data_IF_129624996926
#
_entry.id   IF_129624996926
#
_cell.length_a   1.000
_cell.length_b   1.000
_cell.length_c   1.000
_cell.angle_alpha   90.00
_cell.angle_beta   90.00
_cell.angle_gamma   90.00
#
_symmetry.space_group_name_H-M   'P 1'
#
loop_
_entity.id
_entity.type
_entity.pdbx_description
1 polymer ?
#
# COMPACT_ATOMS: atom_id res chain seq x y z
N UNK A 1 10.87 13.60 -70.69
CA UNK A 1 11.37 12.98 -69.46
C UNK A 1 10.35 13.21 -68.42
N UNK A 2 8.96 13.12 -68.32
CA UNK A 2 8.36 13.03 -67.38
C UNK A 2 8.28 12.18 -65.87
N UNK A 3 8.51 13.26 -65.31
CA UNK A 3 8.77 12.49 -63.60
C UNK A 3 7.45 12.07 -63.26
N UNK A 4 7.41 10.79 -63.06
CA UNK A 4 6.47 9.91 -62.47
C UNK A 4 6.50 10.05 -60.74
N UNK A 5 5.12 10.91 -60.04
CA UNK A 5 5.39 11.12 -58.78
C UNK A 5 4.77 9.71 -57.91
N UNK A 6 4.30 8.69 -58.73
CA UNK A 6 4.17 7.57 -57.35
C UNK A 6 5.00 6.67 -56.82
N UNK A 7 6.43 6.95 -57.12
CA UNK A 7 7.29 6.30 -57.03
C UNK A 7 7.91 6.79 -55.52
N UNK A 8 7.93 8.15 -55.29
CA UNK A 8 8.18 9.36 -53.79
C UNK A 8 7.60 8.72 -52.66
N UNK A 9 6.53 7.38 -53.01
CA UNK A 9 4.87 7.31 -51.87
C UNK A 9 5.42 6.33 -50.93
N UNK A 10 6.15 5.37 -51.56
CA UNK A 10 6.93 4.16 -50.64
C UNK A 10 8.04 4.09 -49.91
N UNK A 11 8.39 5.21 -49.47
CA UNK A 11 9.78 5.20 -48.32
C UNK A 11 9.41 6.31 -47.40
N UNK A 12 8.46 5.45 -46.84
CA UNK A 12 8.71 6.03 -44.81
C UNK A 12 7.63 5.62 -44.47
N UNK A 13 7.37 4.41 -44.11
CA UNK A 13 6.35 3.81 -43.47
C UNK A 13 6.67 3.92 -42.44
N UNK A 14 6.70 4.75 -41.51
CA UNK A 14 7.05 5.22 -39.91
C UNK A 14 5.71 4.38 -39.58
N UNK A 15 6.18 2.94 -39.30
CA UNK A 15 5.76 2.06 -38.39
C UNK A 15 4.86 2.66 -37.16
N UNK A 16 3.89 2.89 -37.28
CA UNK A 16 2.94 3.68 -35.60
C UNK A 16 3.74 2.88 -34.68
N UNK A 17 4.12 3.85 -33.85
CA UNK A 17 4.62 2.57 -32.32
C UNK A 17 3.46 1.62 -31.91
N UNK A 18 4.62 0.62 -32.18
CA UNK A 18 3.17 -0.74 -31.42
C UNK A 18 2.47 -0.11 -30.01
N UNK A 19 1.29 -0.46 -29.44
CA UNK A 19 1.02 0.03 -28.76
C UNK A 19 2.01 -1.34 -27.26
N UNK A 20 2.90 -0.43 -27.23
CA UNK A 20 3.35 -1.66 -25.48
C UNK A 20 3.08 -1.93 -25.08
N UNK A 21 2.23 -3.73 -25.46
CA UNK A 21 1.43 -4.18 -24.61
C UNK A 21 2.34 -4.10 -23.22
N UNK A 22 1.38 -3.32 -22.71
CA UNK A 22 1.13 -2.81 -21.31
C UNK A 22 0.84 -4.65 -20.67
N UNK A 23 2.25 -4.64 -19.63
CA UNK A 23 1.87 -6.20 -18.96
C UNK A 23 0.44 -6.37 -18.34
N UNK A 24 -0.46 -7.46 -19.01
CA UNK A 24 -1.26 -7.81 -18.55
C UNK A 24 -1.85 -7.89 -16.71
N UNK A 25 -2.32 -6.47 -15.95
CA UNK A 25 -1.94 -6.42 -14.68
C UNK A 25 -2.55 -7.08 -13.99
N UNK A 26 -2.47 -8.22 -12.95
CA UNK A 26 -2.98 -9.10 -12.68
C UNK A 26 -4.29 -8.99 -11.97
N UNK A 27 -5.51 -9.09 -12.06
CA UNK A 27 -6.36 -8.76 -11.62
C UNK A 27 -7.12 -9.23 -10.29
N UNK A 28 -5.87 -9.38 -9.15
CA UNK A 28 -6.39 -9.15 -8.10
C UNK A 28 -5.71 -7.90 -7.77
N UNK A 29 -4.69 -7.69 -8.47
CA UNK A 29 -3.64 -6.71 -7.99
C UNK A 29 -4.34 -5.44 -8.49
N UNK A 30 -5.45 -5.22 -9.45
CA UNK A 30 -6.16 -4.43 -9.83
C UNK A 30 -7.09 -3.87 -9.23
N UNK A 31 -7.66 -5.29 -8.59
CA UNK A 31 -8.83 -5.45 -7.27
C UNK A 31 -8.18 -4.64 -5.89
N UNK A 32 -6.99 -4.82 -5.50
CA UNK A 32 -6.51 -4.26 -4.42
C UNK A 32 -6.22 -2.90 -4.36
N UNK A 33 -5.76 -2.34 -5.33
CA UNK A 33 -5.71 -0.78 -6.02
C UNK A 33 -6.81 0.14 -6.21
N UNK A 34 -7.91 -0.10 -5.86
CA UNK A 34 -9.37 0.42 -6.19
C UNK A 34 -8.91 1.09 -4.58
N UNK A 35 -9.46 2.58 -4.91
CA UNK A 35 -9.02 3.56 -3.99
C UNK A 35 -10.13 3.02 -2.65
N UNK A 36 -11.26 2.82 -2.79
CA UNK A 36 -12.11 1.88 -1.92
C UNK A 36 -11.39 0.83 -0.77
N UNK A 37 -10.62 0.05 -1.47
CA UNK A 37 -10.72 -1.41 -1.42
C UNK A 37 -9.01 -1.14 -0.29
N UNK A 38 -8.07 -0.35 -0.88
CA UNK A 38 -6.96 -0.32 -0.22
C UNK A 38 -7.01 0.94 1.32
N UNK A 39 -8.06 1.71 1.42
CA UNK A 39 -8.55 2.43 2.26
C UNK A 39 -9.30 1.04 3.10
N UNK A 40 -9.92 -0.01 3.46
CA UNK A 40 -10.54 -1.01 3.79
C UNK A 40 -9.64 -1.94 3.98
N UNK A 41 -8.77 -2.28 3.79
CA UNK A 41 -7.24 -2.92 3.79
C UNK A 41 -6.73 -2.11 4.94
N UNK A 42 -6.46 -0.88 4.72
CA UNK A 42 -5.49 0.07 5.93
C UNK A 42 -6.62 -0.39 7.41
N UNK A 43 -7.91 0.17 6.92
CA UNK A 43 -8.85 0.51 8.18
C UNK A 43 -8.68 -1.03 8.79
N UNK A 44 -8.88 -2.32 8.34
CA UNK A 44 -8.41 -3.15 8.70
C UNK A 44 -7.23 -4.12 9.39
N UNK A 45 -6.49 -3.31 8.60
CA UNK A 45 -4.71 -3.21 9.43
C UNK A 45 -4.78 -2.43 10.71
N UNK A 46 -5.69 -0.84 11.19
CA UNK A 46 -5.87 -0.51 12.26
C UNK A 46 -6.70 -1.32 12.74
N UNK A 47 -7.47 -1.80 12.86
CA UNK A 47 -8.34 -3.06 13.54
C UNK A 47 -7.60 -3.63 14.20
N UNK A 48 -7.26 -4.48 13.43
CA UNK A 48 -6.25 -5.55 14.00
C UNK A 48 -5.21 -5.04 14.63
N UNK A 49 -3.86 -4.03 14.47
CA UNK A 49 -3.49 -3.36 15.78
C UNK A 49 -4.21 -2.93 17.05
N UNK A 50 -5.33 -2.23 16.65
CA UNK A 50 -6.21 -2.02 18.11
C UNK A 50 -6.38 -3.25 19.16
N UNK A 51 -6.99 -4.52 18.36
CA UNK A 51 -7.15 -5.57 19.44
C UNK A 51 -6.26 -6.24 19.42
N UNK A 52 -4.64 -5.84 18.89
CA UNK A 52 -3.48 -6.88 19.28
C UNK A 52 -3.14 -5.51 20.97
N UNK A 53 -3.70 -4.48 21.00
CA UNK A 53 -3.39 -3.85 22.22
C UNK A 53 -4.26 -4.36 23.32
N UNK A 54 -5.67 -5.03 23.10
CA UNK A 54 -6.83 -5.25 23.89
C UNK A 54 -6.66 -6.70 24.30
N UNK A 55 -5.59 -7.53 23.43
CA UNK A 55 -5.75 -9.41 23.82
C UNK A 55 -4.29 -9.45 24.33
N UNK A 56 -3.86 -8.87 24.79
CA UNK A 56 -2.22 -9.02 25.41
C UNK A 56 -2.13 -9.90 26.32
N UNK A 57 -2.72 -11.31 25.97
CA UNK A 57 -2.50 -12.50 26.81
C UNK A 57 -2.94 -14.13 26.15
N UNK A 58 -2.42 -13.64 24.60
CA UNK A 58 -2.52 -14.62 23.98
C UNK A 58 -0.83 -14.77 22.94
N UNK A 59 -0.48 -15.70 22.36
CA UNK A 59 0.72 -15.76 21.68
C UNK A 59 0.57 -15.33 20.41
N UNK A 60 -0.45 -15.30 19.68
CA UNK A 60 -0.72 -14.48 18.43
C UNK A 60 -0.33 -12.97 18.76
N UNK A 61 -0.72 -12.19 19.31
CA UNK A 61 -1.05 -10.85 19.73
C UNK A 61 -0.03 -10.04 20.69
N UNK A 62 0.46 -10.40 22.07
CA UNK A 62 1.16 -10.12 22.66
C UNK A 62 1.70 -11.04 23.91
N UNK A 63 2.72 -11.69 24.14
CA UNK A 63 3.25 -12.47 25.48
C UNK A 63 4.33 -11.98 26.15
N UNK A 64 4.45 -11.45 27.61
CA UNK A 64 5.57 -11.14 27.77
C UNK A 64 6.29 -12.00 28.18
N UNK A 65 7.55 -12.25 27.85
CA UNK A 65 8.69 -13.36 28.16
C UNK A 65 9.68 -12.42 28.75
N UNK A 66 10.25 -12.06 29.97
CA UNK A 66 10.88 -11.44 30.27
C UNK A 66 10.36 -9.99 30.28
N UNK A 67 11.42 -8.85 29.72
CA UNK A 67 11.98 -7.62 29.50
C UNK A 67 11.44 -7.30 28.13
N UNK A 68 10.91 -8.85 27.32
CA UNK A 68 10.43 -8.33 25.66
C UNK A 68 9.03 -8.62 25.43
N UNK A 69 8.81 -7.65 24.68
CA UNK A 69 6.83 -7.78 24.06
C UNK A 69 7.71 -9.04 22.91
N UNK A 70 6.88 -10.66 23.09
CA UNK A 70 7.02 -11.07 22.38
C UNK A 70 5.50 -11.46 21.83
N UNK A 71 5.41 -12.42 20.17
CA UNK A 71 4.16 -12.70 19.80
C UNK A 71 4.52 -12.01 18.21
N UNK A 72 3.45 -12.53 17.57
CA UNK A 72 3.44 -12.72 16.27
C UNK A 72 2.67 -11.36 15.63
N UNK A 73 2.48 -10.37 16.70
CA UNK A 73 2.10 -9.24 16.23
C UNK A 73 2.41 -7.77 16.86
N UNK A 74 3.18 -8.45 18.03
CA UNK A 74 3.47 -7.20 19.36
C UNK A 74 4.36 -6.48 18.54
N UNK A 75 5.01 -6.03 17.42
CA UNK A 75 5.64 -5.31 16.70
C UNK A 75 4.65 -4.03 15.95
N UNK A 76 2.78 -4.87 16.04
CA UNK A 76 1.96 -4.12 15.61
C UNK A 76 1.04 -3.21 16.75
N UNK A 77 1.47 -3.72 18.02
CA UNK A 77 0.70 -2.70 19.62
C UNK A 77 1.34 -1.46 19.38
N UNK A 78 1.37 -0.74 18.51
CA UNK A 78 2.17 0.69 19.07
C UNK A 78 1.69 1.78 19.08
N UNK A 79 0.22 1.71 19.18
CA UNK A 79 -0.26 2.53 19.85
C UNK A 79 -1.92 2.98 19.79
N UNK A 80 -2.61 3.22 20.36
CA UNK A 80 -3.80 3.91 20.33
C UNK A 80 -4.10 4.67 19.37
N UNK A 81 -3.47 5.56 18.65
CA UNK A 81 -3.73 6.11 17.30
C UNK A 81 -4.34 5.17 15.98
N UNK A 82 -4.24 4.23 16.22
CA UNK A 82 -4.65 3.13 15.86
C UNK A 82 -6.15 3.35 15.33
N UNK A 83 -7.16 3.41 16.20
CA UNK A 83 -8.23 3.42 16.03
C UNK A 83 -9.01 4.72 15.55
N UNK A 84 -8.49 5.78 15.90
CA UNK A 84 -8.93 7.23 15.11
C UNK A 84 -8.88 7.22 13.60
N UNK A 85 -7.42 5.88 13.47
CA UNK A 85 -6.83 5.43 11.93
C UNK A 85 -7.61 4.95 10.94
N UNK A 86 -8.30 3.96 11.60
CA UNK A 86 -9.37 2.85 10.82
C UNK A 86 -10.23 3.53 10.89
N UNK A 87 -11.14 4.51 11.99
CA UNK A 87 -12.36 5.29 11.89
C UNK A 87 -12.24 6.33 10.28
N UNK A 88 -10.97 7.03 10.41
CA UNK A 88 -10.65 7.93 9.22
C UNK A 88 -10.64 7.45 7.84
N UNK A 89 -10.37 6.01 8.08
CA UNK A 89 -9.57 5.13 6.79
C UNK A 89 -11.47 4.77 6.26
N UNK A 90 -12.35 4.36 7.26
CA UNK A 90 -13.65 3.83 6.96
C UNK A 90 -14.45 5.09 6.74
N UNK A 91 -14.44 6.06 7.09
CA UNK A 91 -14.66 7.39 6.50
C UNK A 91 -14.41 7.62 5.22
N UNK A 92 -13.33 7.85 5.43
CA UNK A 92 -12.80 8.16 3.71
C UNK A 92 -13.00 7.11 2.46
N UNK A 93 -13.03 6.13 2.80
CA UNK A 93 -13.60 5.18 1.57
C UNK A 93 -14.93 4.92 1.02
N UNK A 94 -16.09 5.50 1.85
CA UNK A 94 -16.95 6.16 1.08
C UNK A 94 -16.79 7.02 0.43
N UNK A 95 -15.93 7.94 -0.13
CA UNK A 95 -15.80 8.91 -1.31
C UNK A 95 -14.44 8.91 -1.60
N UNK A 96 -13.62 7.99 -2.03
CA UNK A 96 -12.22 8.14 -2.24
C UNK A 96 -11.36 9.07 -2.90
N UNK A 97 -12.20 9.99 -3.78
CA UNK A 97 -11.74 10.83 -4.79
C UNK A 97 -11.62 12.41 -4.31
N UNK A 98 -12.85 12.36 -3.27
CA UNK A 98 -12.94 13.90 -2.32
C UNK A 98 -11.56 13.88 -1.37
N UNK A 99 -11.48 12.66 -0.81
CA UNK A 99 -10.10 12.50 0.70
C UNK A 99 -9.08 12.09 -0.18
N UNK A 100 -8.30 12.11 -1.29
CA UNK A 100 -7.31 11.72 -1.65
C UNK A 100 -5.82 11.86 -1.51
N UNK A 101 -5.89 13.11 -0.14
CA UNK A 101 -4.86 13.21 0.45
C UNK A 101 -4.60 12.53 1.52
N UNK A 102 -5.82 11.42 1.84
CA UNK A 102 -5.59 10.55 2.98
C UNK A 102 -4.57 9.29 2.70
N UNK A 103 -3.95 9.00 1.61
CA UNK A 103 -3.36 7.71 1.11
C UNK A 103 -1.87 8.59 1.40
N UNK A 104 -1.59 9.67 1.46
CA UNK A 104 -0.51 10.74 1.83
C UNK A 104 -0.27 9.92 3.87
N UNK A 105 -1.03 10.74 4.42
CA UNK A 105 -0.78 9.58 5.82
C UNK A 105 -0.83 8.32 5.69
N UNK A 106 -1.51 7.52 5.14
CA UNK A 106 -1.15 6.33 4.86
C UNK A 106 0.28 5.96 4.76
N UNK A 107 0.97 6.77 3.79
CA UNK A 107 2.20 6.05 3.01
C UNK A 107 3.09 6.50 4.47
N UNK A 108 3.14 7.70 5.21
CA UNK A 108 3.75 8.08 6.24
C UNK A 108 3.59 7.27 7.57
N UNK A 109 2.79 7.05 7.63
CA UNK A 109 1.89 5.86 8.56
C UNK A 109 2.66 4.77 8.77
N UNK A 110 2.43 4.02 7.55
CA UNK A 110 2.96 2.93 7.66
C UNK A 110 4.79 2.63 7.38
N UNK A 111 4.89 3.77 7.00
CA UNK A 111 6.70 4.01 6.91
C UNK A 111 7.19 4.43 8.23
N UNK A 112 6.57 5.15 8.81
CA UNK A 112 6.81 5.16 10.72
C UNK A 112 6.81 3.95 11.36
N UNK A 113 5.61 2.97 11.14
CA UNK A 113 5.40 1.79 11.50
C UNK A 113 6.76 0.59 11.50
N UNK A 114 6.93 0.82 10.09
CA UNK A 114 8.51 0.18 9.44
C UNK A 114 9.61 0.36 10.24
N UNK A 115 9.95 1.95 10.57
CA UNK A 115 10.72 2.15 11.17
C UNK A 115 11.08 1.84 12.73
N UNK A 116 9.62 2.13 13.30
CA UNK A 116 9.54 1.68 14.61
C UNK A 116 9.98 0.46 15.22
N UNK A 117 9.64 -0.65 14.20
CA UNK A 117 9.70 -2.19 14.14
C UNK A 117 11.28 -2.37 14.38
N UNK A 118 11.91 -1.71 13.15
CA UNK A 118 13.22 -1.80 12.69
C UNK A 118 13.80 -1.40 13.95
N UNK A 119 13.96 0.30 14.62
CA UNK A 119 14.02 0.56 16.00
C UNK A 119 13.85 -0.24 17.39
N UNK A 120 12.81 -0.92 17.73
CA UNK A 120 12.80 -1.50 18.90
C UNK A 120 13.29 -3.04 18.56
N UNK A 121 13.22 -3.67 17.47
CA UNK A 121 14.47 -4.92 16.79
C UNK A 121 15.92 -4.56 17.44
N UNK A 122 16.16 -3.39 16.83
CA UNK A 122 18.10 -2.87 17.36
C UNK A 122 17.89 -2.57 18.71
N UNK A 123 16.85 -2.01 19.59
CA UNK A 123 17.37 -1.98 21.29
C UNK A 123 16.41 -2.66 21.78
N UNK A 124 16.08 -4.18 21.15
CA UNK A 124 15.99 -5.47 22.20
C UNK A 124 14.47 -5.64 22.71
N UNK A 125 13.76 -4.50 22.37
CA UNK A 125 12.36 -4.46 23.22
C UNK A 125 11.05 -5.62 22.35
N UNK A 126 11.49 -6.09 21.00
CA UNK A 126 11.06 -6.56 19.96
C UNK A 126 11.95 -8.16 19.58
N UNK A 127 11.37 -9.10 19.97
CA UNK A 127 12.29 -10.55 19.04
C UNK A 127 11.49 -10.15 17.98
N UNK A 128 12.54 -10.81 16.73
CA UNK A 128 12.59 -11.20 15.23
C UNK A 128 10.84 -11.14 15.14
N UNK A 129 10.56 -12.23 15.35
CA UNK A 129 9.37 -13.34 15.25
C UNK A 129 8.23 -12.12 15.28
N UNK A 130 8.22 -11.25 16.52
CA UNK A 130 6.91 -10.02 16.69
C UNK A 130 7.19 -8.76 15.59
N UNK A 131 7.94 -8.62 14.11
CA UNK A 131 8.65 -8.30 13.82
C UNK A 131 8.08 -8.62 12.01
N UNK A 132 8.44 -9.55 12.04
CA UNK A 132 8.24 -10.36 10.21
C UNK A 132 6.76 -10.36 9.82
N UNK A 133 5.52 -10.41 10.35
CA UNK A 133 4.21 -10.17 10.12
C UNK A 133 3.71 -8.64 9.78
N UNK A 134 4.68 -7.60 11.05
CA UNK A 134 3.73 -6.27 10.76
C UNK A 134 4.56 -5.56 9.76
N UNK A 135 6.11 -5.63 9.94
CA UNK A 135 7.05 -5.43 8.72
C UNK A 135 6.52 -5.77 7.12
N UNK A 136 6.27 -6.70 6.66
CA UNK A 136 5.60 -7.49 5.64
C UNK A 136 4.53 -6.90 5.36
N UNK A 137 3.52 -6.74 6.14
CA UNK A 137 2.08 -6.16 5.60
C UNK A 137 2.21 -4.80 5.51
N UNK A 138 3.12 -3.73 6.43
CA UNK A 138 3.07 -2.82 6.32
C UNK A 138 3.87 -2.17 4.91
N UNK A 139 4.75 -3.01 4.48
CA UNK A 139 5.54 -2.75 3.44
C UNK A 139 4.30 -3.37 1.79
N UNK A 140 3.69 -4.12 2.40
CA UNK A 140 3.24 -4.49 0.89
C UNK A 140 1.87 -3.30 1.07
N UNK A 141 1.17 -3.07 1.87
CA UNK A 141 0.45 -1.65 2.23
C UNK A 141 1.16 -0.30 2.01
N UNK A 142 2.21 -0.06 1.88
CA UNK A 142 3.07 1.13 1.61
C UNK A 142 3.25 0.90 -0.31
N UNK A 143 3.73 -0.27 -1.06
CA UNK A 143 3.68 -0.44 -1.61
C UNK A 143 1.90 -0.22 -2.50
N UNK A 144 1.45 -0.57 -2.42
CA UNK A 144 0.20 -0.46 -2.88
C UNK A 144 -0.59 1.18 -2.73
N UNK A 145 0.19 1.89 -2.17
CA UNK A 145 -0.39 3.07 -1.60
C UNK A 145 0.54 4.25 -2.58
N UNK A 146 1.91 3.47 -3.00
CA UNK A 146 2.70 3.86 -3.70
C UNK A 146 2.39 4.37 -4.68
N UNK A 147 2.10 2.82 -5.42
CA UNK A 147 1.23 2.26 -6.74
C UNK A 147 0.29 3.59 -6.60
N UNK A 148 -0.58 3.26 -5.78
CA UNK A 148 -1.85 4.46 -6.01
C UNK A 148 -1.70 6.23 -6.25
N UNK A 149 -0.59 6.19 -5.45
CA UNK A 149 -0.82 7.78 -5.88
C UNK A 149 0.71 8.25 -6.75
N UNK A 150 1.43 7.29 -7.30
CA UNK A 150 2.12 7.80 -8.14
C UNK A 150 2.34 6.84 -9.94
N UNK A 151 0.69 5.88 -10.14
CA UNK A 151 0.76 5.36 -11.29
C UNK A 151 -0.29 6.55 -11.69
N UNK A 152 0.18 6.92 -13.22
CA UNK A 152 -0.82 7.89 -14.26
C UNK A 152 -2.36 7.53 -13.90
N UNK A 153 -2.66 8.26 -13.56
CA UNK A 153 -4.06 8.52 -13.72
C UNK A 153 -4.65 8.55 -15.35
N UNK A 154 -4.32 7.85 -15.97
CA UNK A 154 -5.05 8.30 -18.20
C UNK A 154 -6.42 9.01 -17.24
N UNK A 155 -5.71 10.02 -18.40
CA UNK A 155 -6.47 11.31 -18.06
C UNK A 155 -7.76 10.97 -18.92
N UNK A 156 -8.93 10.82 -18.51
CA UNK A 156 -10.10 10.69 -19.16
C UNK A 156 -10.24 12.01 -19.95
N UNK A 157 -10.19 11.51 -20.91
CA UNK A 157 -10.60 12.45 -22.27
C UNK A 157 -11.80 13.24 -21.80
N UNK A 158 -12.23 14.64 -21.62
CA UNK A 158 -13.32 15.29 -21.62
C UNK A 158 -14.18 15.11 -22.69
N UNK A 159 -15.63 14.08 -22.49
CA UNK A 159 -16.40 13.83 -23.32
C UNK A 159 -16.89 15.32 -23.87
#
# INVERSE_FOLDING_TARGET
MERNPEREAEGAGIAAPQPVLAPAEHPVLQFLRRPRILLLLLAGWEVIGALTEFFTSTGIFVNLHGNQLDGALAGRALGWEQVPLAVLYIYCSRDPVRYARVFWLALIEQLAAIFANIYHLGAGDLGIESIIIPVSIAAALSALVFLHLFQPREEREPA
#
